data_IF_107416958525
#
_entry.id   IF_107416958525
#
_cell.length_a   1.000
_cell.length_b   1.000
_cell.length_c   1.000
_cell.angle_alpha   90.00
_cell.angle_beta   90.00
_cell.angle_gamma   90.00
#
_symmetry.space_group_name_H-M   'P 1'
#
loop_
_entity.id
_entity.type
_entity.pdbx_description
1 polymer ?
#
# COMPACT_ATOMS: atom_id res chain seq x y z
N UNK A 1 20.91 -16.85 -14.73
CA UNK A 1 20.85 -16.16 -12.95
C UNK A 1 19.23 -16.52 -12.81
N UNK A 2 18.38 -15.07 -12.81
CA UNK A 2 17.68 -15.04 -12.27
C UNK A 2 16.24 -16.48 -13.02
N UNK A 3 16.20 -16.44 -14.27
CA UNK A 3 15.40 -17.70 -14.82
C UNK A 3 15.83 -18.89 -14.45
N UNK A 4 16.88 -18.85 -13.84
CA UNK A 4 17.61 -20.63 -13.75
C UNK A 4 16.95 -20.70 -12.16
N UNK A 5 17.11 -19.69 -11.45
CA UNK A 5 16.91 -19.58 -9.82
C UNK A 5 15.53 -19.79 -9.29
N UNK A 6 14.72 -19.22 -10.74
CA UNK A 6 13.16 -19.45 -10.72
C UNK A 6 12.91 -20.74 -11.00
N UNK A 7 13.92 -21.75 -12.18
CA UNK A 7 13.61 -23.08 -12.36
C UNK A 7 13.48 -23.62 -10.94
N UNK A 8 14.66 -23.44 -10.19
CA UNK A 8 15.22 -24.31 -9.05
C UNK A 8 14.40 -24.32 -7.91
N UNK A 9 13.40 -22.91 -7.81
CA UNK A 9 12.64 -22.46 -6.98
C UNK A 9 10.97 -22.35 -7.47
N UNK A 10 10.66 -23.47 -7.73
CA UNK A 10 8.74 -23.12 -8.11
C UNK A 10 7.86 -22.75 -7.25
N UNK A 11 8.29 -22.66 -5.65
CA UNK A 11 7.47 -21.94 -5.64
C UNK A 11 7.42 -20.95 -4.85
N UNK A 12 9.20 -20.30 -4.86
CA UNK A 12 9.86 -18.77 -4.80
C UNK A 12 8.91 -17.67 -4.95
N UNK A 13 8.22 -18.10 -6.44
CA UNK A 13 7.60 -16.91 -7.21
C UNK A 13 6.12 -17.49 -8.06
N UNK A 14 4.70 -17.04 -7.69
CA UNK A 14 4.15 -17.21 -8.34
C UNK A 14 3.24 -16.37 -9.25
N UNK A 15 3.04 -16.69 -10.88
CA UNK A 15 2.64 -15.63 -11.55
C UNK A 15 1.05 -15.20 -10.84
N UNK A 16 0.95 -14.23 -10.79
CA UNK A 16 -0.44 -13.35 -10.52
C UNK A 16 -1.64 -14.44 -11.54
N UNK A 17 -1.55 -14.45 -12.69
CA UNK A 17 -2.45 -15.30 -13.47
C UNK A 17 -3.34 -16.23 -12.62
N UNK A 18 -1.95 -17.51 -12.06
CA UNK A 18 -1.79 -18.81 -11.44
C UNK A 18 -2.73 -18.29 -10.00
N UNK A 19 -2.11 -17.20 -8.95
CA UNK A 19 -2.20 -17.16 -7.71
C UNK A 19 -3.59 -16.75 -7.82
N UNK A 20 -4.02 -16.02 -8.72
CA UNK A 20 -5.83 -15.40 -8.64
C UNK A 20 -6.93 -16.31 -9.21
N UNK A 21 -6.87 -17.97 -9.91
CA UNK A 21 -7.76 -18.38 -10.80
C UNK A 21 -8.20 -18.76 -10.17
N UNK A 22 -8.71 -19.12 -8.68
CA UNK A 22 -9.65 -19.62 -7.84
C UNK A 22 -10.51 -18.42 -7.16
N UNK A 23 -9.61 -17.10 -7.04
CA UNK A 23 -10.65 -16.00 -6.57
C UNK A 23 -10.96 -15.16 -7.25
N UNK A 24 -11.31 -15.30 -9.11
CA UNK A 24 -11.65 -14.67 -9.91
C UNK A 24 -12.37 -13.00 -9.26
N UNK A 25 -10.92 -12.26 -9.03
CA UNK A 25 -11.07 -10.88 -8.35
C UNK A 25 -12.14 -10.29 -9.56
N UNK A 26 -13.31 -9.08 -9.24
CA UNK A 26 -13.66 -8.07 -9.95
C UNK A 26 -12.75 -6.61 -10.16
N UNK A 27 -11.59 -6.69 -9.05
CA UNK A 27 -10.38 -5.45 -8.99
C UNK A 27 -9.52 -6.23 -8.18
N UNK A 28 -8.77 -5.37 -8.67
CA UNK A 28 -7.10 -5.30 -8.07
C UNK A 28 -6.92 -3.97 -7.31
N UNK A 29 -6.29 -4.03 -6.09
CA UNK A 29 -5.45 -3.16 -5.29
C UNK A 29 -4.40 -3.44 -5.18
N UNK A 30 -3.68 -2.67 -6.14
CA UNK A 30 -1.87 -2.69 -6.13
C UNK A 30 -1.26 -1.83 -5.35
N UNK A 31 -0.08 -1.77 -4.38
CA UNK A 31 0.88 -1.43 -4.72
C UNK A 31 1.89 -1.18 -5.36
N UNK A 32 3.04 -0.61 -5.64
CA UNK A 32 4.20 0.25 -6.66
C UNK A 32 4.88 -1.02 -7.08
N UNK A 33 5.41 -1.86 -6.40
CA UNK A 33 6.02 -2.97 -6.73
C UNK A 33 5.58 -3.97 -7.14
N UNK A 34 3.97 -4.39 -7.00
CA UNK A 34 3.66 -5.10 -7.79
C UNK A 34 2.40 -4.14 -9.45
N UNK A 35 3.07 -3.16 -9.57
CA UNK A 35 2.10 -2.17 -10.74
C UNK A 35 2.16 -2.78 -11.81
N UNK A 36 3.40 -3.50 -12.19
CA UNK A 36 3.74 -4.36 -13.95
C UNK A 36 2.75 -5.27 -13.93
N UNK A 37 3.15 -6.65 -12.74
CA UNK A 37 2.53 -7.48 -12.92
C UNK A 37 0.80 -6.90 -12.99
N UNK A 38 -0.09 -6.57 -12.42
CA UNK A 38 -1.24 -5.92 -12.08
C UNK A 38 -1.79 -5.79 -13.35
N UNK A 39 -1.37 -4.70 -14.12
CA UNK A 39 -1.45 -4.11 -14.94
C UNK A 39 -1.32 -5.07 -16.35
N UNK A 40 -0.29 -6.06 -16.61
CA UNK A 40 -0.53 -6.67 -17.26
C UNK A 40 -1.45 -8.11 -17.42
N UNK A 41 -1.79 -7.89 -15.84
CA UNK A 41 -3.57 -9.08 -15.61
C UNK A 41 -4.36 -8.76 -16.27
N UNK A 42 -4.31 -7.17 -15.76
CA UNK A 42 -5.44 -6.26 -16.34
C UNK A 42 -6.07 -6.52 -18.00
N UNK A 43 -4.59 -6.40 -18.36
CA UNK A 43 -4.75 -6.69 -19.99
C UNK A 43 -5.42 -7.80 -20.51
N UNK A 44 -4.96 -9.12 -19.92
CA UNK A 44 -5.22 -10.41 -20.13
C UNK A 44 -6.92 -10.88 -19.43
N UNK A 45 -7.59 -10.58 -18.62
CA UNK A 45 -8.41 -10.88 -17.66
C UNK A 45 -9.77 -9.75 -17.76
N UNK A 46 -8.87 -8.78 -18.17
CA UNK A 46 -9.81 -7.77 -17.63
C UNK A 46 -10.46 -7.37 -16.73
N UNK A 47 -9.34 -7.85 -15.59
CA UNK A 47 -9.71 -7.18 -14.27
C UNK A 47 -9.41 -5.82 -13.64
N UNK A 48 -9.88 -4.68 -13.85
CA UNK A 48 -9.58 -3.52 -13.60
C UNK A 48 -8.75 -3.68 -12.06
N UNK A 49 -6.93 -2.89 -12.07
CA UNK A 49 -6.14 -2.53 -11.65
C UNK A 49 -6.26 -1.33 -10.77
N UNK A 50 -6.53 -1.07 -9.53
CA UNK A 50 -6.55 0.45 -8.56
C UNK A 50 -5.12 0.72 -7.76
N UNK A 51 -4.48 1.49 -8.17
CA UNK A 51 -2.98 1.63 -7.85
C UNK A 51 -3.16 2.21 -6.47
N UNK A 52 -2.55 2.28 -5.72
CA UNK A 52 -2.19 2.53 -4.38
C UNK A 52 -0.35 3.13 -4.25
N UNK A 53 -0.64 4.28 -4.00
CA UNK A 53 1.03 5.56 -3.90
C UNK A 53 1.01 5.65 -2.52
N UNK A 54 2.16 5.12 -1.86
CA UNK A 54 2.70 5.09 -0.22
C UNK A 54 3.54 6.31 -0.15
N UNK A 55 4.04 6.75 -1.01
CA UNK A 55 4.83 8.10 -0.99
C UNK A 55 4.11 9.13 -2.04
N UNK A 56 4.61 10.36 -2.38
CA UNK A 56 4.27 11.37 -3.06
C UNK A 56 5.57 10.93 -4.35
N UNK A 57 6.55 11.24 -3.95
CA UNK A 57 7.61 10.42 -4.90
C UNK A 57 7.26 9.30 -6.13
N UNK A 58 6.66 8.37 -4.97
CA UNK A 58 6.00 7.58 -5.88
C UNK A 58 4.66 7.26 -6.72
N UNK A 59 3.97 8.37 -6.18
CA UNK A 59 2.90 9.04 -7.23
C UNK A 59 3.02 9.79 -8.53
N UNK A 60 4.60 10.37 -8.09
CA UNK A 60 4.95 11.55 -9.36
C UNK A 60 5.28 10.32 -10.09
N UNK A 61 6.56 9.40 -9.69
CA UNK A 61 7.15 8.44 -10.82
C UNK A 61 5.82 7.93 -11.49
N UNK A 62 4.77 7.01 -10.74
CA UNK A 62 3.76 6.37 -11.81
C UNK A 62 2.61 6.97 -11.81
N UNK A 63 2.44 8.26 -11.97
CA UNK A 63 1.09 9.30 -12.37
C UNK A 63 0.72 8.23 -13.43
N UNK A 64 1.54 8.48 -14.73
CA UNK A 64 1.37 7.37 -15.85
C UNK A 64 0.45 6.12 -15.67
N UNK A 65 0.16 5.78 -14.04
CA UNK A 65 -0.96 4.19 -14.25
C UNK A 65 -2.21 5.20 -13.78
N UNK A 66 -2.77 5.86 -13.34
CA UNK A 66 -3.60 6.38 -12.56
C UNK A 66 -4.19 7.34 -13.83
N UNK A 67 -3.50 8.16 -15.06
CA UNK A 67 -3.48 9.05 -15.79
C UNK A 67 -3.74 8.18 -16.97
N UNK A 68 -3.69 6.73 -17.07
CA UNK A 68 -3.96 5.90 -18.20
C UNK A 68 -5.36 5.75 -18.51
N UNK A 69 -5.69 6.06 -20.13
CA UNK A 69 -7.02 5.63 -20.53
C UNK A 69 -7.89 4.23 -20.23
N UNK A 70 -8.85 3.90 -19.98
CA UNK A 70 -9.59 5.00 -19.23
C UNK A 70 -8.89 5.22 -17.61
N UNK A 71 -9.62 6.86 -17.24
CA UNK A 71 -9.39 6.66 -15.97
C UNK A 71 -9.17 5.87 -14.69
N UNK A 72 -8.31 5.44 -13.66
CA UNK A 72 -8.65 4.81 -12.91
C UNK A 72 -8.75 5.06 -11.93
N UNK A 73 -9.44 5.18 -11.14
CA UNK A 73 -9.85 4.89 -9.00
C UNK A 73 -8.04 4.68 -8.78
N UNK A 74 -7.66 5.84 -7.68
CA UNK A 74 -6.27 5.80 -7.57
C UNK A 74 -6.46 6.24 -6.21
N UNK A 75 -5.49 5.62 -4.81
CA UNK A 75 -5.50 5.93 -4.01
C UNK A 75 -3.72 6.65 -3.52
N UNK A 76 -3.79 7.63 -2.70
CA UNK A 76 -3.17 8.22 -1.87
C UNK A 76 -2.63 8.02 -0.85
N UNK A 77 -1.91 6.93 -0.16
CA UNK A 77 -2.16 6.83 1.52
C UNK A 77 -1.49 7.68 2.05
N UNK A 78 -1.01 8.67 1.97
CA UNK A 78 0.03 10.12 2.70
C UNK A 78 -0.97 11.38 3.31
N UNK A 79 -1.10 11.23 5.03
CA UNK A 79 -2.12 12.23 5.23
C UNK A 79 -1.82 13.18 6.03
N UNK A 80 -2.37 14.24 5.05
CA UNK A 80 -2.14 15.77 5.52
C UNK A 80 -1.26 16.31 6.44
N UNK A 81 -1.21 15.53 7.54
CA UNK A 81 -0.14 15.86 8.19
C UNK A 81 1.93 15.45 8.08
N UNK A 82 1.55 14.88 7.22
CA UNK A 82 2.68 14.24 6.69
C UNK A 82 2.92 15.19 5.22
N UNK A 83 2.09 15.07 4.45
CA UNK A 83 1.56 15.86 3.26
C UNK A 83 0.66 16.65 2.96
N UNK A 84 0.89 18.44 3.06
CA UNK A 84 0.18 19.02 3.08
C UNK A 84 -0.11 19.70 1.81
N UNK A 85 0.98 18.98 0.52
CA UNK A 85 0.92 19.66 -0.64
C UNK A 85 -0.42 19.34 -1.42
N UNK A 86 -0.73 20.13 -2.12
CA UNK A 86 -2.11 19.37 -3.28
C UNK A 86 -1.84 18.47 -4.15
N UNK A 87 -2.72 17.81 -4.38
CA UNK A 87 -2.71 16.40 -5.30
C UNK A 87 -2.73 16.39 -6.49
N UNK A 88 -2.13 15.94 -7.25
CA UNK A 88 -1.98 16.34 -8.72
C UNK A 88 -3.75 16.59 -9.11
N UNK A 89 -3.82 16.96 -10.18
CA UNK A 89 -5.12 16.81 -11.01
C UNK A 89 -5.65 15.47 -11.16
N UNK A 90 -5.32 14.39 -11.46
CA UNK A 90 -5.79 13.47 -11.55
C UNK A 90 -6.99 12.90 -11.14
N UNK A 91 -8.65 12.97 -12.19
CA UNK A 91 -9.54 12.79 -12.24
C UNK A 91 -10.07 11.89 -11.15
N UNK A 92 -9.53 10.60 -10.92
CA UNK A 92 -10.22 9.60 -10.00
C UNK A 92 -9.20 9.27 -9.10
N UNK A 93 -8.19 10.42 -8.37
CA UNK A 93 -6.76 9.77 -7.34
C UNK A 93 -7.98 10.77 -6.20
N UNK A 94 -7.97 10.00 -4.98
CA UNK A 94 -8.32 10.05 -3.51
C UNK A 94 -7.30 9.89 -2.58
N UNK A 95 -6.88 10.99 -1.62
CA UNK A 95 -6.30 10.86 -0.50
C UNK A 95 -7.18 10.27 0.29
N UNK A 96 -6.67 9.32 1.41
CA UNK A 96 -7.24 8.14 2.02
C UNK A 96 -7.48 9.39 3.00
N UNK A 97 -6.49 9.96 3.32
CA UNK A 97 -6.49 10.88 4.69
C UNK A 97 -6.40 10.21 5.84
N UNK A 98 -6.76 10.06 7.09
CA UNK A 98 -6.36 9.70 8.70
C UNK A 98 -7.40 7.94 8.71
N UNK A 99 -6.28 6.96 8.28
CA UNK A 99 -6.64 5.98 8.25
C UNK A 99 -5.97 4.91 9.43
N UNK A 100 -6.54 5.67 10.44
CA UNK A 100 -5.65 5.35 11.80
C UNK A 100 -6.51 3.71 12.05
N UNK A 101 -5.41 2.76 11.80
CA UNK A 101 -5.63 1.75 12.43
C UNK A 101 -5.95 1.53 14.12
N UNK A 102 -6.84 1.45 14.46
CA UNK A 102 -7.39 1.51 15.99
C UNK A 102 -6.74 0.03 16.55
N UNK A 103 -5.17 0.13 16.55
CA UNK A 103 -4.13 -1.03 16.78
C UNK A 103 -4.11 -0.97 18.75
N UNK A 104 -5.12 -1.57 19.07
CA UNK A 104 -4.74 -1.83 20.77
C UNK A 104 -3.18 -2.71 20.83
N UNK A 105 -2.19 -2.63 21.39
CA UNK A 105 -1.08 -3.31 21.47
C UNK A 105 -1.66 -4.38 22.17
N UNK A 106 -1.20 -5.66 22.67
CA UNK A 106 -1.56 -6.78 23.33
C UNK A 106 -0.70 -6.43 24.46
N UNK A 107 -1.05 -6.61 25.77
CA UNK A 107 -0.05 -6.32 27.18
C UNK A 107 1.39 -6.99 26.70
N UNK A 108 1.71 -8.27 26.55
CA UNK A 108 2.81 -8.81 25.74
C UNK A 108 4.14 -7.81 24.47
N UNK A 109 3.62 -7.38 23.95
CA UNK A 109 3.93 -6.05 23.17
C UNK A 109 4.64 -5.01 24.03
N UNK A 110 3.88 -4.61 24.99
CA UNK A 110 4.51 -3.65 26.23
C UNK A 110 5.22 -3.75 27.46
N UNK A 111 5.68 -5.34 27.33
CA UNK A 111 6.29 -5.59 28.16
C UNK A 111 7.68 -5.36 28.00
N UNK A 112 8.86 -5.74 28.90
CA UNK A 112 10.16 -5.73 28.62
C UNK A 112 10.52 -6.68 28.15
N UNK A 113 11.22 -6.34 26.72
CA UNK A 113 11.56 -7.19 25.42
C UNK A 113 10.39 -6.90 24.80
N UNK A 114 9.57 -6.79 25.08
CA UNK A 114 8.12 -6.66 23.70
C UNK A 114 8.57 -5.59 22.37
N UNK A 115 7.71 -6.02 21.33
CA UNK A 115 7.98 -4.98 20.31
C UNK A 115 7.85 -3.74 20.55
N UNK A 116 6.97 -2.94 21.40
CA UNK A 116 6.90 -1.73 22.07
C UNK A 116 7.34 -1.87 23.31
N UNK A 117 8.42 -2.01 23.75
CA UNK A 117 8.17 -2.15 25.29
C UNK A 117 8.44 -0.52 25.48
N UNK A 118 9.29 0.28 24.72
CA UNK A 118 9.83 1.36 24.58
C UNK A 118 8.49 2.31 24.93
N UNK A 119 7.49 2.11 23.88
CA UNK A 119 6.40 2.91 24.23
C UNK A 119 5.54 2.98 25.31
N UNK A 120 5.57 2.24 26.39
CA UNK A 120 5.43 1.91 27.71
C UNK A 120 5.99 2.92 28.69
N UNK A 121 7.31 3.43 28.00
CA UNK A 121 7.96 4.18 28.56
C UNK A 121 8.03 5.41 28.49
N UNK A 122 7.55 6.02 27.17
CA UNK A 122 7.08 7.07 26.55
C UNK A 122 5.61 7.30 27.23
N UNK A 123 4.95 6.66 27.44
CA UNK A 123 3.25 6.66 27.84
C UNK A 123 3.15 7.13 29.39
N UNK A 124 4.33 6.56 29.76
CA UNK A 124 4.51 6.34 31.73
C UNK A 124 5.71 7.93 31.81
N UNK A 125 6.10 8.29 30.91
CA UNK A 125 6.98 9.45 30.86
C UNK A 125 6.49 10.90 30.68
N UNK A 126 4.90 10.97 30.95
CA UNK A 126 4.43 12.41 31.46
C UNK A 126 3.19 12.35 30.93
N UNK A 127 2.38 13.60 30.82
CA UNK A 127 1.09 13.26 30.40
C UNK A 127 0.92 13.23 28.81
N UNK A 128 0.27 12.58 28.34
CA UNK A 128 0.05 11.97 26.55
C UNK A 128 0.14 13.65 25.94
N UNK A 129 1.77 13.84 24.73
CA UNK A 129 1.66 14.44 24.01
C UNK A 129 -0.11 15.19 23.19
N UNK A 130 -0.15 16.41 23.67
CA UNK A 130 -1.00 17.04 23.01
C UNK A 130 -0.97 17.06 21.67
N UNK A 131 -1.74 16.17 20.72
CA UNK A 131 -1.69 16.62 19.43
C UNK A 131 -2.89 17.61 19.51
N UNK A 132 -2.11 18.72 19.37
CA UNK A 132 -2.97 20.13 19.04
C UNK A 132 -3.65 19.88 17.21
N UNK A 133 -4.70 19.72 17.10
CA UNK A 133 -5.71 19.29 16.09
C UNK A 133 -5.97 20.98 15.41
#
# INVERSE_FOLDING_TARGET
>A
AASEWLLANPRACTRIDNALIEMKPHALICGTQASAPCVRHEHRAMVPTIPVFLTRDVLKQLEWIATSQPPRPSFFVVNHLLDDEELPQIAELRRTDEWLLEEQPLPADLEEGGALAELRSFLDAGPPPVVIT
#
